data_IF_977096976213
#
_entry.id   IF_977096976213
#
_cell.length_a   1.000
_cell.length_b   1.000
_cell.length_c   1.000
_cell.angle_alpha   90.00
_cell.angle_beta   90.00
_cell.angle_gamma   90.00
#
_symmetry.space_group_name_H-M   'P 1'
#
loop_
_entity.id
_entity.type
_entity.pdbx_description
1 polymer ?
#
# COMPACT_ATOMS: atom_id res chain seq x y z
N UNK A 1 16.35 -16.60 -58.63
CA UNK A 1 16.54 -15.05 -58.60
C UNK A 1 15.06 -14.68 -57.56
N UNK A 2 14.35 -15.05 -57.50
CA UNK A 2 13.20 -14.71 -56.44
C UNK A 2 13.31 -15.34 -55.03
N UNK A 3 13.72 -16.70 -54.61
CA UNK A 3 13.81 -17.10 -53.18
C UNK A 3 15.16 -16.16 -52.47
N UNK A 4 16.37 -16.05 -53.14
CA UNK A 4 17.21 -15.02 -52.75
C UNK A 4 16.71 -13.19 -51.79
N UNK A 5 15.84 -12.56 -52.73
CA UNK A 5 15.40 -11.96 -52.50
C UNK A 5 14.24 -11.84 -51.18
N UNK A 6 13.47 -13.21 -50.92
CA UNK A 6 12.31 -13.74 -49.81
C UNK A 6 13.25 -13.46 -48.64
N UNK A 7 14.40 -14.75 -48.67
CA UNK A 7 15.12 -15.02 -47.39
C UNK A 7 15.75 -13.22 -46.86
N UNK A 8 15.92 -12.02 -47.44
CA UNK A 8 16.45 -11.14 -47.17
C UNK A 8 15.14 -10.32 -46.33
N UNK A 9 14.01 -10.27 -47.15
CA UNK A 9 12.98 -9.87 -46.47
C UNK A 9 12.53 -10.31 -45.32
N UNK A 10 12.64 -11.64 -45.62
CA UNK A 10 12.43 -12.11 -43.98
C UNK A 10 13.48 -11.88 -43.01
N UNK A 11 14.97 -11.77 -43.07
CA UNK A 11 15.61 -11.25 -42.16
C UNK A 11 15.81 -9.76 -41.48
N UNK A 12 14.95 -9.21 -42.81
CA UNK A 12 14.99 -7.64 -42.43
C UNK A 12 13.89 -7.05 -41.13
N UNK A 13 12.55 -8.45 -41.37
CA UNK A 13 11.64 -8.38 -40.83
C UNK A 13 11.64 -8.48 -39.34
N UNK A 14 12.89 -9.84 -38.91
CA UNK A 14 13.57 -9.89 -38.26
C UNK A 14 14.13 -8.99 -37.30
N UNK A 15 14.96 -8.50 -37.89
CA UNK A 15 15.47 -7.44 -37.53
C UNK A 15 15.05 -6.24 -36.85
N UNK A 16 13.68 -6.27 -37.53
CA UNK A 16 12.52 -4.84 -36.93
C UNK A 16 12.49 -5.45 -35.68
N UNK A 17 11.75 -6.87 -35.48
CA UNK A 17 11.01 -7.11 -34.18
C UNK A 17 11.95 -7.46 -33.24
N UNK A 18 13.15 -7.08 -33.33
CA UNK A 18 14.45 -7.29 -32.26
C UNK A 18 15.13 -5.97 -31.70
N UNK A 19 14.49 -4.80 -32.69
CA UNK A 19 15.00 -3.92 -32.07
C UNK A 19 13.59 -2.86 -31.22
N UNK A 20 12.52 -3.37 -31.39
CA UNK A 20 11.69 -3.29 -30.27
C UNK A 20 11.74 -3.50 -29.12
N UNK A 21 12.18 -4.58 -28.94
CA UNK A 21 12.53 -5.76 -27.68
C UNK A 21 13.74 -4.69 -27.11
N UNK A 22 13.61 -3.33 -26.65
CA UNK A 22 14.59 -2.88 -25.94
C UNK A 22 14.15 -3.09 -24.41
N UNK A 23 15.23 -3.32 -23.45
CA UNK A 23 14.72 -3.18 -21.94
C UNK A 23 13.85 -1.85 -21.90
N UNK A 24 13.11 -1.36 -21.70
CA UNK A 24 12.20 -0.38 -20.67
C UNK A 24 12.82 -0.38 -19.58
N UNK A 25 13.85 0.48 -19.20
CA UNK A 25 13.69 0.30 -18.08
C UNK A 25 12.46 0.83 -16.98
N UNK A 26 11.75 -0.29 -16.67
CA UNK A 26 10.36 0.54 -15.94
C UNK A 26 10.65 1.34 -14.48
N UNK A 27 10.67 2.35 -14.50
CA UNK A 27 10.58 3.24 -13.46
C UNK A 27 10.05 2.54 -12.33
N UNK A 28 10.66 2.56 -11.13
CA UNK A 28 9.99 1.93 -9.74
C UNK A 28 8.68 2.50 -9.61
N UNK A 29 7.61 1.24 -9.35
CA UNK A 29 5.97 2.17 -9.44
C UNK A 29 6.08 2.93 -8.33
N UNK A 30 4.80 3.46 -8.98
CA UNK A 30 4.71 4.67 -7.63
C UNK A 30 3.72 4.79 -7.00
N UNK A 31 3.96 5.23 -5.41
CA UNK A 31 3.13 4.78 -4.03
C UNK A 31 2.27 5.59 -4.61
N UNK A 32 0.77 5.61 -4.64
CA UNK A 32 -0.34 6.50 -4.77
C UNK A 32 -1.33 6.29 -3.31
N UNK A 33 -1.19 6.60 -2.31
CA UNK A 33 -1.93 6.25 -0.65
C UNK A 33 -2.75 7.47 -0.10
N UNK A 34 -3.78 7.26 0.33
CA UNK A 34 -4.43 7.76 0.77
C UNK A 34 -4.76 7.32 2.28
N UNK A 35 -5.02 8.29 3.46
CA UNK A 35 -5.54 7.35 4.55
C UNK A 35 -7.16 7.17 4.82
N UNK A 36 -8.04 6.34 4.71
CA UNK A 36 -9.26 6.19 4.94
C UNK A 36 -10.12 6.32 6.47
N UNK A 37 -11.13 6.82 6.74
CA UNK A 37 -11.37 7.88 8.16
C UNK A 37 -11.98 6.90 8.50
N UNK A 38 -11.74 5.97 8.93
CA UNK A 38 -12.35 4.94 9.67
C UNK A 38 -13.88 5.23 11.06
N UNK A 39 -13.27 6.45 11.33
CA UNK A 39 -14.62 7.30 12.17
C UNK A 39 -15.53 8.12 11.38
N UNK A 40 -15.82 7.52 10.49
CA UNK A 40 -16.83 8.34 9.27
C UNK A 40 -17.72 7.15 8.46
N UNK A 41 -19.01 7.18 9.67
CA UNK A 41 -19.69 6.41 9.38
C UNK A 41 -20.38 6.28 7.76
N UNK A 42 -20.58 7.27 7.16
CA UNK A 42 -21.48 7.37 5.80
C UNK A 42 -19.84 7.52 4.74
N UNK A 43 -18.92 6.55 4.97
CA UNK A 43 -18.01 6.62 3.89
C UNK A 43 -17.58 5.42 3.89
N UNK A 44 -18.52 4.12 3.87
CA UNK A 44 -18.05 3.00 3.88
C UNK A 44 -16.40 2.25 3.02
N UNK A 45 -15.77 1.54 2.80
CA UNK A 45 -14.59 1.08 2.28
C UNK A 45 -14.89 0.98 0.48
N UNK A 46 -16.28 0.45 0.39
CA UNK A 46 -16.39 -0.20 -0.92
C UNK A 46 -16.99 1.70 -1.66
N UNK A 47 -17.50 2.59 -0.80
CA UNK A 47 -17.43 4.09 -1.68
C UNK A 47 -15.92 4.06 -2.49
N UNK A 48 -14.78 3.63 -1.89
CA UNK A 48 -13.62 4.45 -2.56
C UNK A 48 -13.30 4.25 -4.05
N UNK A 49 -13.03 4.89 -4.95
CA UNK A 49 -12.22 4.78 -6.02
C UNK A 49 -11.41 4.56 -6.40
N UNK A 50 -10.63 3.33 -6.63
CA UNK A 50 -9.39 2.39 -6.17
C UNK A 50 -7.95 2.96 -7.42
N UNK A 51 -9.02 3.51 -8.46
CA UNK A 51 -8.23 3.82 -9.75
C UNK A 51 -7.03 4.87 -9.38
N UNK A 52 -7.29 5.48 -8.21
CA UNK A 52 -5.99 6.75 -7.82
C UNK A 52 -5.55 6.45 -6.73
N UNK A 53 -5.53 4.88 -6.84
CA UNK A 53 -4.32 4.57 -5.57
C UNK A 53 -3.77 3.59 -5.46
N UNK A 54 -2.75 3.10 -5.50
CA UNK A 54 -2.02 1.29 -4.96
C UNK A 54 -1.94 1.50 -3.61
N UNK A 55 -2.18 2.34 -2.41
CA UNK A 55 -2.19 1.79 -0.91
C UNK A 55 -3.36 2.61 -0.53
N UNK A 56 -3.83 2.02 0.48
CA UNK A 56 -4.97 2.90 1.57
C UNK A 56 -4.62 2.52 2.72
N UNK A 57 -4.49 3.15 3.59
CA UNK A 57 -3.71 3.12 5.42
C UNK A 57 -5.66 3.16 6.16
N UNK A 58 -5.96 1.99 6.79
CA UNK A 58 -6.66 2.57 7.79
C UNK A 58 -6.10 3.33 9.25
N UNK A 59 -6.95 4.10 9.10
CA UNK A 59 -6.77 5.50 10.36
C UNK A 59 -7.88 5.59 11.11
N UNK A 60 -7.61 5.17 12.20
CA UNK A 60 -6.43 4.82 13.05
C UNK A 60 -6.34 3.67 14.31
N UNK A 61 -5.78 3.41 14.44
CA UNK A 61 -5.60 1.99 15.62
C UNK A 61 -4.89 2.89 17.24
N UNK A 62 -5.15 2.91 18.22
CA UNK A 62 -4.60 3.03 18.70
C UNK A 62 -3.88 2.32 20.29
N UNK A 63 -2.78 1.44 20.47
CA UNK A 63 -2.80 0.10 21.51
C UNK A 63 -3.11 1.04 22.86
N UNK A 64 -3.08 0.35 24.07
CA UNK A 64 -3.33 0.56 25.31
C UNK A 64 -2.15 0.93 26.21
N UNK A 65 -2.34 2.44 27.10
CA UNK A 65 -0.91 2.63 27.12
C UNK A 65 -0.44 2.05 28.41
N UNK A 66 -0.71 0.63 28.60
CA UNK A 66 -0.03 -0.19 29.53
C UNK A 66 0.73 -1.10 29.05
N UNK A 67 -0.20 -1.98 28.41
CA UNK A 67 0.04 -3.48 27.60
C UNK A 67 0.75 -2.73 26.33
N UNK A 68 0.51 -1.86 25.81
CA UNK A 68 0.76 -1.50 24.46
C UNK A 68 0.07 -2.46 23.43
N UNK A 69 -0.66 -2.95 23.82
CA UNK A 69 -1.36 -3.90 22.70
C UNK A 69 -2.68 -3.54 22.04
N UNK A 70 -2.82 -4.04 20.62
CA UNK A 70 -4.45 -3.40 20.60
C UNK A 70 -5.98 -4.85 20.95
N UNK A 71 -6.53 -3.44 21.47
CA UNK A 71 -7.45 -3.96 22.55
C UNK A 71 -9.05 -4.29 21.44
N UNK A 72 -9.29 -5.43 20.58
CA UNK A 72 -9.99 -5.11 19.34
C UNK A 72 -11.22 -5.33 20.20
N UNK A 73 -12.18 -5.08 19.75
CA UNK A 73 -13.96 -5.45 20.14
C UNK A 73 -13.76 -6.57 19.04
N UNK A 74 -14.63 -7.06 18.88
CA UNK A 74 -15.29 -8.09 17.65
C UNK A 74 -16.09 -7.02 16.26
N UNK A 75 -16.44 -5.92 17.21
CA UNK A 75 -16.77 -5.12 15.84
C UNK A 75 -15.82 -4.32 15.06
N UNK A 76 -14.92 -3.99 15.83
CA UNK A 76 -13.54 -3.30 15.25
C UNK A 76 -12.65 -4.35 14.51
N UNK A 77 -12.92 -5.79 15.07
CA UNK A 77 -12.10 -7.12 13.89
C UNK A 77 -12.75 -7.25 12.43
N UNK A 78 -14.37 -6.92 12.81
CA UNK A 78 -15.18 -7.00 11.63
C UNK A 78 -15.16 -5.49 10.34
N UNK A 79 -14.76 -4.51 11.16
CA UNK A 79 -14.30 -3.45 10.45
C UNK A 79 -13.18 -3.49 9.65
N UNK A 80 -12.32 -4.35 10.12
CA UNK A 80 -11.27 -3.94 9.59
C UNK A 80 -10.73 -5.48 9.13
N UNK A 81 -11.48 -6.16 9.03
CA UNK A 81 -11.84 -7.36 8.01
C UNK A 81 -12.45 -6.96 6.98
N UNK A 82 -13.72 -6.41 6.96
CA UNK A 82 -14.15 -5.48 5.46
C UNK A 82 -13.70 -4.77 5.28
N UNK A 83 -12.82 -3.85 5.61
CA UNK A 83 -12.06 -3.12 5.11
C UNK A 83 -11.18 -3.69 4.33
N UNK A 84 -10.55 -4.69 4.87
CA UNK A 84 -9.32 -5.15 3.79
C UNK A 84 -9.78 -5.97 3.08
N UNK A 85 -11.26 -7.10 3.25
CA UNK A 85 -11.55 -7.41 1.95
C UNK A 85 -12.34 -7.09 0.71
N UNK A 86 -12.65 -5.36 1.38
CA UNK A 86 -13.51 -4.70 -0.14
C UNK A 86 -12.06 -4.53 -0.95
N UNK A 87 -11.34 -3.58 -0.39
CA UNK A 87 -10.67 -3.00 -0.77
C UNK A 87 -9.98 -4.28 -1.68
N UNK A 88 -9.18 -5.11 -1.41
CA UNK A 88 -8.65 -6.41 -2.37
C UNK A 88 -9.55 -6.97 -3.50
N UNK A 89 -10.97 -6.68 -3.09
CA UNK A 89 -11.79 -7.24 -4.44
C UNK A 89 -12.28 -6.12 -5.50
N UNK A 90 -11.65 -4.92 -5.22
CA UNK A 90 -12.13 -3.55 -6.08
C UNK A 90 -11.47 -4.23 -7.22
N UNK A 91 -11.27 -3.36 -7.98
CA UNK A 91 -10.70 -3.19 -9.82
C UNK A 91 -10.75 -1.93 -10.19
N UNK A 92 -8.90 -1.36 -10.31
CA UNK A 92 -7.81 -2.40 -9.70
C UNK A 92 -7.67 -2.17 -8.03
N UNK A 93 -7.21 -3.72 -7.51
CA UNK A 93 -7.52 -4.01 -6.35
C UNK A 93 -5.81 -3.03 -6.01
N UNK A 94 -6.01 -2.60 -4.33
CA UNK A 94 -4.87 -1.90 -3.86
C UNK A 94 -4.49 -2.55 -2.45
N UNK A 95 -3.16 -2.34 -2.13
CA UNK A 95 -2.79 -3.09 -1.06
C UNK A 95 -3.01 -1.66 0.16
N UNK A 96 -3.57 -2.52 1.38
CA UNK A 96 -4.18 -2.64 2.51
C UNK A 96 -3.26 -2.02 3.26
N UNK A 97 -2.92 -1.17 4.74
CA UNK A 97 -1.99 -1.32 5.82
C UNK A 97 -2.73 -0.58 6.98
N UNK A 98 -2.50 -0.42 7.99
CA UNK A 98 -2.95 -0.21 9.10
C UNK A 98 -1.91 1.17 9.63
N UNK A 99 -2.45 1.71 9.99
CA UNK A 99 -2.11 3.03 10.84
C UNK A 99 -2.24 3.10 12.42
N UNK A 100 -0.99 3.78 12.66
CA UNK A 100 -1.22 3.07 14.58
C UNK A 100 -1.18 4.93 14.71
N UNK A 101 -1.94 5.30 15.55
CA UNK A 101 -2.38 6.85 16.05
C UNK A 101 -2.58 7.60 15.74
N UNK A 102 -2.99 8.89 15.64
CA UNK A 102 -3.38 10.15 15.22
C UNK A 102 -3.84 11.12 16.03
N UNK A 103 -4.04 12.27 15.63
CA UNK A 103 -4.04 13.59 15.72
C UNK A 103 -4.62 13.80 17.12
N UNK A 104 -6.10 13.48 17.56
CA UNK A 104 -6.64 13.40 18.25
C UNK A 104 -6.96 12.68 19.63
N UNK A 105 -5.81 11.75 19.89
CA UNK A 105 -5.32 11.47 21.18
C UNK A 105 -4.78 12.06 21.85
N UNK A 106 -4.23 13.37 21.77
CA UNK A 106 -4.03 14.07 22.40
C UNK A 106 -2.66 13.91 22.68
N UNK A 107 -2.40 14.25 24.09
CA UNK A 107 -0.75 13.94 24.95
C UNK A 107 -0.20 12.52 25.30
N UNK A 108 -1.24 11.66 25.42
CA UNK A 108 -0.95 10.52 25.72
C UNK A 108 0.02 9.67 24.98
N UNK A 109 -0.56 9.62 23.95
CA UNK A 109 -0.20 9.01 22.71
C UNK A 109 1.86 9.03 22.66
N UNK A 110 2.25 10.47 22.80
CA UNK A 110 3.68 10.67 22.75
C UNK A 110 4.20 9.66 23.76
N UNK A 111 3.59 9.49 24.59
CA UNK A 111 4.08 8.93 26.50
C UNK A 111 4.23 7.40 26.01
N UNK A 112 3.13 7.05 25.59
CA UNK A 112 2.64 5.69 24.85
C UNK A 112 3.76 5.31 23.80
N UNK A 113 4.51 6.59 22.73
CA UNK A 113 5.17 5.55 22.02
C UNK A 113 6.30 6.23 22.40
N UNK A 114 6.94 6.54 23.26
CA UNK A 114 8.06 6.93 23.76
C UNK A 114 8.49 5.76 24.55
N UNK A 115 7.55 5.30 25.52
CA UNK A 115 7.44 3.90 26.44
C UNK A 115 7.78 2.46 25.82
N UNK A 116 7.08 2.69 24.76
CA UNK A 116 7.02 1.65 23.48
C UNK A 116 8.37 1.41 23.17
N UNK A 117 8.83 2.49 22.26
CA UNK A 117 9.67 2.67 21.85
C UNK A 117 11.54 2.52 22.83
N UNK A 118 11.30 2.73 24.27
CA UNK A 118 12.47 1.77 25.41
C UNK A 118 12.49 0.63 25.46
N UNK A 119 11.23 -0.04 25.51
CA UNK A 119 10.89 -0.96 25.35
C UNK A 119 12.19 -1.84 24.87
N UNK A 120 13.18 -2.82 24.65
CA UNK A 120 14.20 -3.69 23.82
C UNK A 120 13.54 -4.43 23.46
N UNK A 121 11.95 -5.11 23.61
CA UNK A 121 11.56 -6.25 22.61
C UNK A 121 10.31 -5.57 21.76
N UNK A 122 10.60 -4.23 21.53
CA UNK A 122 9.50 -3.21 20.49
C UNK A 122 10.53 -3.47 18.93
N UNK A 123 10.07 -4.56 18.10
CA UNK A 123 10.95 -4.07 17.18
C UNK A 123 9.41 -3.53 16.61
N UNK A 124 9.85 -2.63 16.25
CA UNK A 124 8.69 -2.00 15.07
C UNK A 124 9.51 -2.35 13.71
N UNK A 125 8.92 -3.09 12.57
CA UNK A 125 8.99 -2.95 11.73
C UNK A 125 8.37 -1.62 10.86
N UNK A 126 8.97 -0.73 11.15
CA UNK A 126 8.48 0.75 10.51
C UNK A 126 9.66 0.27 9.53
N UNK A 127 8.89 0.12 8.45
CA UNK A 127 9.85 0.77 7.15
C UNK A 127 9.87 2.41 7.37
N UNK A 128 10.61 2.68 7.64
CA UNK A 128 10.90 4.34 7.48
C UNK A 128 11.55 4.29 5.82
N UNK A 129 10.78 5.29 5.43
CA UNK A 129 11.17 5.67 3.86
C UNK A 129 11.48 6.88 4.69
N UNK A 130 13.29 6.71 4.41
CA UNK A 130 13.95 7.50 4.36
C UNK A 130 14.19 8.71 2.76
N UNK A 131 13.08 9.36 2.61
CA UNK A 131 13.01 10.11 1.71
C UNK A 131 14.44 10.77 1.96
N UNK A 132 15.50 10.20 1.02
CA UNK A 132 17.13 10.84 0.82
C UNK A 132 16.21 12.66 0.01
N UNK A 133 17.30 13.18 0.82
CA UNK A 133 17.14 14.96 0.12
C UNK A 133 18.02 14.82 1.16
#
# INVERSE_FOLDING_TARGET
MASHNFLHILLLLCSLMVINTGCTAEAPPTVEAAYYPSFSPDFPPSAINTSFFTHIFYAFLVPNNVTFKFDLSNSTALLLSNFTTTLRHKTPPVKTLLSIGGAADGVVLPFVFARLASKASFTIHTICHRGCT
#
